data_IF_186572706139
#
_entry.id   IF_186572706139
#
_cell.length_a   1.000
_cell.length_b   1.000
_cell.length_c   1.000
_cell.angle_alpha   90.00
_cell.angle_beta   90.00
_cell.angle_gamma   90.00
#
_symmetry.space_group_name_H-M   'P 1'
#
loop_
_entity.id
_entity.type
_entity.pdbx_description
1 polymer ?
#
# COMPACT_ATOMS: atom_id res chain seq x y z
N UNK A 1 -12.78 -8.64 -15.27
CA UNK A 1 -12.90 -8.01 -14.09
C UNK A 1 -14.29 -6.87 -15.55
N UNK A 2 -15.52 -6.93 -14.29
CA UNK A 2 -16.94 -6.83 -15.07
C UNK A 2 -17.55 -5.21 -15.74
N UNK A 3 -16.59 -4.98 -16.46
CA UNK A 3 -16.44 -4.12 -17.79
C UNK A 3 -16.93 -2.67 -17.18
N UNK A 4 -17.94 -2.71 -16.34
CA UNK A 4 -18.43 -1.18 -15.61
C UNK A 4 -17.04 0.01 -15.20
N UNK A 5 -16.00 -0.34 -15.05
CA UNK A 5 -15.08 0.92 -15.22
C UNK A 5 -14.06 0.44 -15.83
N UNK A 6 -13.67 1.28 -16.92
CA UNK A 6 -12.27 1.20 -17.81
C UNK A 6 -11.85 2.97 -17.22
N UNK A 7 -11.43 2.52 -16.27
CA UNK A 7 -10.00 3.63 -15.69
C UNK A 7 -9.00 3.77 -16.94
N UNK A 8 -8.75 4.96 -17.35
CA UNK A 8 -7.16 4.84 -17.64
C UNK A 8 -5.71 4.85 -16.75
N UNK A 9 -5.16 3.65 -17.03
CA UNK A 9 -4.59 3.16 -16.09
C UNK A 9 -3.49 4.37 -15.74
N UNK A 10 -3.07 5.21 -16.33
CA UNK A 10 -2.76 6.67 -15.47
C UNK A 10 -3.10 7.30 -14.36
N UNK A 11 -4.52 7.21 -14.45
CA UNK A 11 -5.06 7.54 -13.34
C UNK A 11 -5.19 6.86 -12.18
N UNK A 12 -5.35 5.60 -12.79
CA UNK A 12 -4.75 4.42 -11.37
C UNK A 12 -3.95 4.41 -10.68
N UNK A 13 -2.93 4.63 -11.56
CA UNK A 13 -1.12 4.87 -10.64
C UNK A 13 -0.88 6.02 -9.99
N UNK A 14 -1.55 6.91 -10.50
CA UNK A 14 -1.43 8.55 -9.45
C UNK A 14 -2.28 8.02 -8.46
N UNK A 15 -3.50 7.50 -7.99
CA UNK A 15 -4.09 7.22 -7.18
C UNK A 15 -3.85 6.34 -6.03
N UNK A 16 -3.12 5.41 -7.34
CA UNK A 16 -2.40 4.46 -5.71
C UNK A 16 -1.50 4.89 -5.22
N UNK A 17 -0.34 6.12 -6.06
CA UNK A 17 0.57 6.62 -4.96
C UNK A 17 -0.05 7.67 -4.28
N UNK A 18 -1.23 8.35 -4.44
CA UNK A 18 -1.91 8.94 -3.34
C UNK A 18 -1.64 8.29 -2.30
N UNK A 19 -2.73 6.82 -2.81
CA UNK A 19 -3.31 6.48 -0.99
C UNK A 19 -1.68 5.72 0.12
N UNK A 20 -0.38 5.61 -0.84
CA UNK A 20 0.60 4.98 0.04
C UNK A 20 1.09 6.96 0.48
N UNK A 21 1.14 8.10 -0.02
CA UNK A 21 1.68 9.08 0.27
C UNK A 21 0.83 9.76 1.45
N UNK A 22 -0.98 9.15 0.95
CA UNK A 22 -1.84 9.52 2.44
C UNK A 22 -1.62 8.94 3.74
N UNK A 23 -1.18 7.47 3.48
CA UNK A 23 -0.80 6.72 4.51
C UNK A 23 0.57 6.89 4.86
N UNK A 24 1.48 7.48 4.88
CA UNK A 24 2.60 7.93 5.10
C UNK A 24 2.67 9.17 5.90
N UNK A 25 1.82 9.94 5.64
CA UNK A 25 1.31 11.12 6.27
C UNK A 25 0.49 11.01 7.17
N UNK A 26 -0.71 10.01 7.17
CA UNK A 26 -1.39 9.66 8.77
C UNK A 26 -0.37 8.89 9.44
N UNK A 27 0.70 8.12 8.76
CA UNK A 27 1.81 7.79 9.83
C UNK A 27 2.42 8.80 10.90
N UNK A 28 2.79 9.78 10.23
CA UNK A 28 3.20 10.36 10.66
C UNK A 28 2.80 11.57 11.49
N UNK A 29 1.41 11.44 11.23
CA UNK A 29 0.93 12.63 12.51
C UNK A 29 1.11 11.38 13.95
N UNK A 30 1.24 12.77 14.99
CA UNK A 30 1.41 12.80 16.42
C UNK A 30 0.14 11.61 16.87
N UNK A 31 0.50 10.74 17.68
CA UNK A 31 -0.59 9.47 18.08
C UNK A 31 -2.20 9.83 18.86
N UNK A 32 -2.30 11.05 19.04
CA UNK A 32 -3.41 11.20 19.50
C UNK A 32 -4.66 12.22 18.69
N UNK A 33 -4.03 12.51 17.17
CA UNK A 33 -5.16 12.90 16.35
C UNK A 33 -6.21 12.06 15.75
N UNK A 34 -7.75 11.75 16.36
CA UNK A 34 -8.96 11.87 15.55
C UNK A 34 -8.56 11.82 14.07
N UNK A 35 -8.36 10.62 13.25
CA UNK A 35 -8.79 10.36 11.61
C UNK A 35 -9.55 9.25 11.31
N UNK A 36 -9.87 9.48 10.12
CA UNK A 36 -11.10 8.36 9.87
C UNK A 36 -10.44 7.43 9.75
N UNK A 37 -9.07 7.42 9.17
CA UNK A 37 -8.03 5.96 8.92
C UNK A 37 -8.05 5.24 9.90
N UNK A 38 -7.71 6.11 11.21
CA UNK A 38 -7.61 5.33 12.99
C UNK A 38 -8.99 5.37 13.11
N UNK A 39 -9.70 6.17 13.13
CA UNK A 39 -11.44 5.30 13.28
C UNK A 39 -12.06 3.96 13.12
N UNK A 40 -11.69 3.85 11.59
CA UNK A 40 -12.09 3.07 10.39
C UNK A 40 -11.03 2.21 9.45
N UNK A 41 -9.77 1.53 10.24
CA UNK A 41 -8.87 1.11 9.66
C UNK A 41 -9.26 -0.27 8.32
N UNK A 42 -10.34 -0.64 8.61
CA UNK A 42 -10.79 -2.02 7.93
C UNK A 42 -11.59 -1.28 6.38
N UNK A 43 -12.47 0.16 6.74
CA UNK A 43 -12.52 0.56 5.51
C UNK A 43 -11.59 0.97 4.76
N UNK A 44 -10.32 1.38 5.54
CA UNK A 44 -9.04 1.79 4.35
C UNK A 44 -8.34 0.62 4.26
N UNK A 45 -8.44 -0.24 4.36
CA UNK A 45 -7.74 -1.40 3.96
C UNK A 45 -8.68 -2.04 2.64
N UNK A 46 -9.83 -1.78 2.91
CA UNK A 46 -10.92 -2.27 1.68
C UNK A 46 -10.58 -1.45 0.67
N UNK A 47 -10.73 0.10 0.94
CA UNK A 47 -10.54 0.89 -0.13
C UNK A 47 -9.31 0.92 -1.33
N UNK A 48 -8.03 0.79 -0.35
CA UNK A 48 -6.86 0.23 -0.84
C UNK A 48 -6.77 -0.67 -1.48
N UNK A 49 -6.95 -2.09 -0.80
CA UNK A 49 -6.98 -2.78 -1.53
C UNK A 49 -7.72 -3.02 -2.65
N UNK A 50 -8.94 -2.60 -2.69
CA UNK A 50 -10.20 -2.41 -4.22
C UNK A 50 -9.06 -1.33 -5.34
N UNK A 51 -8.54 -0.32 -4.91
CA UNK A 51 -7.98 0.65 -5.66
C UNK A 51 -6.72 -0.30 -6.22
N UNK A 52 -6.07 -0.88 -5.69
CA UNK A 52 -4.56 -1.30 -5.84
C UNK A 52 -5.03 -3.05 -6.91
N UNK A 53 -6.08 -3.91 -6.15
CA UNK A 53 -6.87 -4.71 -6.89
C UNK A 53 -6.94 -4.52 -8.25
N UNK A 54 -7.81 -3.15 -8.94
CA UNK A 54 -7.95 -2.93 -10.35
C UNK A 54 -6.89 -2.48 -10.34
N UNK A 55 -5.86 -2.19 -10.45
CA UNK A 55 -4.51 -1.73 -10.93
C UNK A 55 -4.11 -3.13 -11.15
N UNK A 56 -3.61 -3.60 -10.76
CA UNK A 56 -3.49 -5.16 -11.13
C UNK A 56 -3.81 -5.76 -11.82
N UNK A 57 -5.53 -5.68 -11.85
CA UNK A 57 -6.38 -6.24 -12.91
C UNK A 57 -5.79 -5.89 -14.46
N UNK A 58 -5.91 -4.30 -14.56
CA UNK A 58 -5.13 -3.68 -15.77
C UNK A 58 -4.19 -4.08 -16.02
N UNK A 59 -3.22 -4.72 -15.23
CA UNK A 59 -1.81 -4.82 -15.94
C UNK A 59 -1.92 -6.26 -15.99
N UNK A 60 -2.88 -6.77 -15.20
CA UNK A 60 -2.78 -8.53 -15.89
C UNK A 60 -3.52 -8.80 -17.02
N UNK A 61 -4.76 -7.57 -17.60
CA UNK A 61 -5.35 -7.64 -18.72
C UNK A 61 -3.80 -7.32 -19.98
N UNK A 62 -3.56 -6.31 -19.60
CA UNK A 62 -2.32 -5.59 -20.25
C UNK A 62 -1.01 -6.84 -20.58
N UNK A 63 -0.86 -7.15 -19.96
CA UNK A 63 0.09 -8.82 -19.99
C UNK A 63 -0.20 -9.54 -20.33
N UNK A 64 -1.65 -9.63 -21.13
CA UNK A 64 -2.35 -10.69 -22.03
C UNK A 64 -3.16 -11.71 -21.17
N UNK A 65 -3.54 -11.73 -20.14
CA UNK A 65 -4.07 -12.96 -19.34
C UNK A 65 -5.51 -12.93 -19.73
N UNK A 66 -5.74 -14.15 -20.19
CA UNK A 66 -7.34 -14.14 -20.28
C UNK A 66 -8.40 -13.61 -19.63
N UNK A 67 -9.19 -12.77 -19.29
CA UNK A 67 -10.39 -12.36 -18.77
C UNK A 67 -11.02 -12.90 -17.52
N UNK A 68 -11.33 -14.30 -17.95
CA UNK A 68 -11.71 -15.69 -16.99
C UNK A 68 -10.89 -16.03 -16.01
N UNK A 69 -9.83 -15.87 -15.99
CA UNK A 69 -8.38 -16.23 -15.37
C UNK A 69 -8.04 -15.32 -14.18
N UNK A 70 -8.16 -13.70 -14.67
CA UNK A 70 -8.07 -12.44 -14.00
C UNK A 70 -8.83 -12.83 -12.35
N UNK A 71 -10.01 -13.19 -12.26
CA UNK A 71 -10.17 -13.57 -11.02
C UNK A 71 -9.34 -14.17 -9.98
N UNK A 72 -9.45 -15.23 -10.71
CA UNK A 72 -8.29 -16.84 -9.59
C UNK A 72 -7.01 -15.90 -9.44
N UNK A 73 -6.16 -15.19 -10.61
CA UNK A 73 -5.26 -14.28 -10.65
C UNK A 73 -4.98 -13.61 -8.79
N UNK A 74 -6.00 -12.89 -9.25
CA UNK A 74 -6.33 -11.66 -8.24
C UNK A 74 -6.44 -12.21 -6.73
N UNK A 75 -7.22 -13.68 -6.70
CA UNK A 75 -7.49 -14.39 -5.52
C UNK A 75 -5.90 -14.92 -5.02
N UNK A 76 -5.12 -15.24 -5.95
CA UNK A 76 -3.72 -16.25 -5.67
C UNK A 76 -2.94 -15.07 -5.20
N UNK A 77 -2.75 -13.92 -6.35
CA UNK A 77 -1.88 -12.62 -5.74
C UNK A 77 -2.51 -12.24 -3.95
N UNK A 78 -3.58 -12.10 -3.95
CA UNK A 78 -4.19 -11.25 -2.69
C UNK A 78 -3.36 -12.49 -1.52
N UNK A 79 -4.07 -13.93 -1.21
CA UNK A 79 -3.65 -14.85 -0.83
C UNK A 79 -2.10 -14.90 -0.48
N UNK A 80 -1.35 -14.43 -1.26
CA UNK A 80 0.15 -14.14 -1.13
C UNK A 80 0.65 -13.28 -0.50
N UNK A 81 -0.05 -11.82 -0.80
CA UNK A 81 0.22 -10.83 -0.04
C UNK A 81 -0.16 -11.11 1.18
N UNK A 82 -1.20 -11.52 1.41
CA UNK A 82 -1.66 -11.11 3.49
C UNK A 82 -0.66 -12.85 3.91
N UNK A 83 -0.26 -13.72 2.88
CA UNK A 83 0.82 -14.40 3.34
C UNK A 83 2.07 -13.94 4.48
N UNK A 84 2.10 -13.06 2.92
CA UNK A 84 3.66 -12.04 3.04
C UNK A 84 3.85 -11.04 3.94
N UNK A 85 2.97 -10.24 4.06
CA UNK A 85 2.36 -9.38 5.19
C UNK A 85 2.29 -10.23 6.82
N UNK A 86 1.70 -11.29 7.25
CA UNK A 86 1.78 -12.15 8.22
C UNK A 86 3.15 -12.51 8.49
N UNK A 87 3.54 -13.25 7.90
CA UNK A 87 4.87 -13.29 7.76
C UNK A 87 6.22 -12.52 7.84
N UNK A 88 6.12 -10.84 7.09
CA UNK A 88 6.75 -9.86 8.03
C UNK A 88 6.67 -9.51 9.15
N UNK A 89 5.31 -9.62 9.64
CA UNK A 89 5.03 -8.60 11.02
C UNK A 89 5.58 -9.79 11.83
N UNK A 90 5.29 -10.95 11.45
CA UNK A 90 6.13 -12.22 12.77
C UNK A 90 7.27 -11.84 12.68
N UNK A 91 7.98 -12.24 11.65
CA UNK A 91 9.63 -12.29 11.89
C UNK A 91 10.04 -10.66 12.33
N UNK A 92 9.46 -9.31 12.19
CA UNK A 92 10.07 -8.37 12.93
C UNK A 92 9.92 -8.47 14.24
N UNK A 93 8.68 -8.93 14.75
CA UNK A 93 7.93 -9.45 16.08
C UNK A 93 9.12 -10.55 17.13
N UNK A 94 9.61 -11.41 16.08
CA UNK A 94 10.42 -12.49 16.83
C UNK A 94 11.78 -11.73 16.44
N UNK A 95 11.93 -10.82 16.16
CA UNK A 95 13.58 -10.45 15.64
C UNK A 95 13.39 -9.55 17.04
N UNK A 96 12.49 -8.51 17.20
CA UNK A 96 12.59 -7.46 18.31
C UNK A 96 12.64 -8.58 20.08
N UNK A 97 11.90 -9.43 19.49
CA UNK A 97 11.99 -10.38 20.54
C UNK A 97 13.18 -10.90 21.21
N UNK A 98 14.01 -11.47 19.92
CA UNK A 98 15.13 -12.20 20.02
C UNK A 98 16.21 -11.18 20.54
N UNK A 99 16.54 -9.79 20.18
CA UNK A 99 17.22 -8.28 20.32
C UNK A 99 17.03 -8.24 21.50
N UNK A 100 16.00 -8.37 22.32
CA UNK A 100 15.75 -7.96 24.03
C UNK A 100 15.39 -6.54 24.37
N UNK A 101 16.80 -6.56 25.52
CA UNK A 101 16.33 -4.92 25.90
C UNK A 101 17.31 -3.88 24.83
N UNK A 102 18.10 -4.49 24.13
CA UNK A 102 18.43 -3.63 23.03
C UNK A 102 18.16 -3.23 22.02
N UNK A 103 16.54 -3.91 21.81
CA UNK A 103 15.59 -3.10 20.79
C UNK A 103 15.06 -1.98 21.53
N UNK A 104 14.82 -2.18 23.16
CA UNK A 104 14.55 -1.08 23.76
C UNK A 104 15.07 0.13 23.69
N UNK A 105 16.66 0.40 23.76
CA UNK A 105 17.47 1.34 23.69
C UNK A 105 17.27 2.14 21.75
N UNK A 106 16.46 1.57 20.81
CA UNK A 106 16.43 2.32 19.57
C UNK A 106 15.82 3.45 20.07
N UNK A 107 16.45 4.48 19.49
CA UNK A 107 16.02 6.02 19.80
C UNK A 107 14.50 6.03 18.94
N UNK A 108 13.73 6.68 19.28
CA UNK A 108 12.34 6.75 19.10
C UNK A 108 12.28 7.48 17.71
N UNK A 109 13.34 8.33 16.76
CA UNK A 109 13.06 8.54 15.28
C UNK A 109 13.51 7.28 14.44
N UNK A 110 14.32 6.02 14.97
CA UNK A 110 14.23 5.05 13.97
C UNK A 110 13.22 4.79 13.70
N UNK A 111 11.87 4.89 14.66
CA UNK A 111 10.40 4.32 13.96
C UNK A 111 9.57 5.38 13.27
N UNK A 112 10.39 6.26 12.65
CA UNK A 112 10.12 7.85 11.71
C UNK A 112 10.76 7.65 10.38
N UNK A 113 11.78 6.73 9.99
CA UNK A 113 12.42 6.12 9.45
C UNK A 113 12.04 5.97 8.07
N UNK A 114 11.04 4.39 8.37
CA UNK A 114 10.66 3.85 7.49
C UNK A 114 9.13 4.61 6.70
N UNK A 115 8.50 5.72 7.79
CA UNK A 115 7.49 6.33 7.36
C UNK A 115 7.94 7.65 6.53
N UNK A 116 9.19 8.47 6.54
CA UNK A 116 9.57 9.35 6.35
C UNK A 116 10.07 8.74 4.66
N UNK A 117 11.07 7.65 4.60
CA UNK A 117 11.47 6.97 3.47
C UNK A 117 10.11 6.62 2.44
N UNK A 118 9.29 6.00 3.38
CA UNK A 118 8.17 5.68 2.20
C UNK A 118 7.32 6.49 1.80
N UNK A 119 6.70 7.84 2.29
CA UNK A 119 6.71 8.63 2.30
C UNK A 119 7.36 10.06 1.12
N UNK A 120 8.42 10.08 0.98
CA UNK A 120 9.33 10.70 0.07
C UNK A 120 8.98 9.55 -1.01
N UNK A 121 9.19 8.41 -1.14
CA UNK A 121 9.27 7.79 -2.36
C UNK A 121 7.75 7.88 -3.43
N UNK A 122 6.69 7.73 -2.20
CA UNK A 122 5.23 8.16 -2.49
C UNK A 122 5.36 9.11 -3.11
N UNK A 123 5.63 10.31 -2.63
CA UNK A 123 5.45 11.60 -3.20
C UNK A 123 6.02 11.91 -4.00
N UNK A 124 7.17 11.31 -4.89
CA UNK A 124 8.07 10.99 -5.71
C UNK A 124 7.16 10.39 -7.31
N UNK A 125 7.04 9.66 -6.35
CA UNK A 125 6.00 8.41 -7.94
C UNK A 125 5.03 9.42 -7.92
N UNK A 126 4.38 9.61 -6.88
CA UNK A 126 3.23 10.49 -7.31
C UNK A 126 3.50 11.99 -7.89
N UNK A 127 3.92 12.68 -8.00
CA UNK A 127 3.88 13.79 -9.03
C UNK A 127 4.61 13.45 -10.25
N UNK A 128 6.09 12.32 -10.06
CA UNK A 128 6.19 11.64 -11.63
C UNK A 128 4.97 11.23 -12.20
N UNK A 129 3.94 10.99 -12.21
CA UNK A 129 2.51 10.05 -12.41
C UNK A 129 1.84 11.11 -12.57
N UNK A 130 1.75 12.21 -11.70
CA UNK A 130 1.07 13.32 -12.45
C UNK A 130 1.03 14.50 -12.98
N UNK A 131 2.85 14.75 -13.39
CA UNK A 131 3.29 15.27 -14.73
C UNK A 131 3.18 14.24 -15.95
N UNK A 132 3.34 13.35 -15.80
CA UNK A 132 3.24 12.16 -16.72
C UNK A 132 1.28 12.56 -17.48
N UNK A 133 0.84 12.89 -16.56
CA UNK A 133 -0.66 13.10 -17.61
C UNK A 133 -0.83 14.27 -17.99
N UNK A 134 -0.02 14.97 -17.95
CA UNK A 134 0.35 16.50 -18.58
C UNK A 134 0.80 16.62 -20.18
N UNK A 135 1.16 15.27 -20.33
CA UNK A 135 2.29 14.95 -21.58
C UNK A 135 1.77 14.01 -21.96
#
# INVERSE_FOLDING_TARGET
ALGVVDLPSRLIEVAIAATVLALAVELARPRGGVTLVRRRPWLMAAAFGLLHGLGFAAALRDAGLPAGEIPLALLSFNCGIEAGQVGFVLGVLALRRSVGTLAAQLPGWLERVPVYGMGALAGYWWLDRLLALMR
#
